data_IF_826769584907
#
_entry.id   IF_826769584907
#
_cell.length_a   1.000
_cell.length_b   1.000
_cell.length_c   1.000
_cell.angle_alpha   90.00
_cell.angle_beta   90.00
_cell.angle_gamma   90.00
#
_symmetry.space_group_name_H-M   'P 1'
#
loop_
_entity.id
_entity.type
_entity.pdbx_description
1 polymer ?
#
# COMPACT_ATOMS: atom_id res chain seq x y z
N UNK A 1 14.30 -20.66 3.78
CA UNK A 1 12.89 -21.22 3.09
C UNK A 1 12.67 -19.59 2.37
N UNK A 2 12.01 -19.78 1.09
CA UNK A 2 11.55 -18.39 0.60
C UNK A 2 9.85 -18.41 0.79
N UNK A 3 9.73 -17.17 1.36
CA UNK A 3 8.85 -16.48 1.56
C UNK A 3 8.07 -15.44 0.58
N UNK A 4 6.78 -15.21 0.08
CA UNK A 4 6.77 -13.83 -0.11
C UNK A 4 5.22 -13.15 0.56
N UNK A 5 5.68 -12.16 0.63
CA UNK A 5 4.34 -11.41 1.60
C UNK A 5 3.37 -10.29 0.61
N UNK A 6 2.56 -10.17 0.40
CA UNK A 6 1.63 -9.12 -0.04
C UNK A 6 0.79 -8.03 0.59
N UNK A 7 0.80 -7.04 0.38
CA UNK A 7 -0.02 -6.04 1.42
C UNK A 7 -0.64 -4.27 0.31
N UNK A 8 -1.56 -4.52 0.41
CA UNK A 8 -2.08 -2.92 -0.37
C UNK A 8 -2.50 -2.08 1.07
N UNK A 9 -2.06 -0.69 0.67
CA UNK A 9 -2.82 0.47 1.52
C UNK A 9 -3.30 1.61 0.62
N UNK A 10 -4.10 2.56 0.72
CA UNK A 10 -5.01 3.09 0.66
C UNK A 10 -6.06 3.24 0.01
N UNK A 11 -6.53 2.02 0.33
CA UNK A 11 -8.10 1.66 -0.27
C UNK A 11 -9.37 2.90 0.16
N UNK A 12 -8.95 3.44 1.77
CA UNK A 12 -10.27 4.51 2.20
C UNK A 12 -10.06 5.65 1.69
N UNK A 13 -8.71 5.98 1.07
CA UNK A 13 -8.43 7.39 0.71
C UNK A 13 -8.91 7.75 -0.52
N UNK A 14 -9.57 8.93 -0.20
CA UNK A 14 -10.84 9.76 -1.48
C UNK A 14 -9.89 10.25 -2.14
N UNK A 15 -8.52 10.42 -1.98
CA UNK A 15 -7.39 10.94 -3.35
C UNK A 15 -6.36 9.82 -3.32
N UNK A 16 -5.97 9.88 -4.15
CA UNK A 16 -4.51 9.19 -4.87
C UNK A 16 -4.47 7.78 -5.04
N UNK A 17 -3.80 7.03 -5.69
CA UNK A 17 -3.18 5.69 -5.81
C UNK A 17 -3.56 4.69 -4.26
N UNK A 18 -4.42 3.54 -5.19
CA UNK A 18 -4.15 2.46 -4.18
C UNK A 18 -2.57 1.83 -4.59
N UNK A 19 -1.69 1.41 -3.37
CA UNK A 19 -0.54 0.91 -3.58
C UNK A 19 -0.33 -0.37 -3.10
N UNK A 20 0.06 -1.77 -3.91
CA UNK A 20 0.45 -2.59 -2.95
C UNK A 20 2.13 -2.47 -2.96
N UNK A 21 2.69 -3.61 -1.97
CA UNK A 21 4.40 -4.19 -2.41
C UNK A 21 3.70 -5.68 -1.99
N UNK A 22 4.96 -6.29 -2.65
CA UNK A 22 4.91 -7.51 -2.68
C UNK A 22 6.97 -7.86 -1.96
N UNK A 23 6.96 -8.62 -0.88
CA UNK A 23 8.37 -8.53 -0.44
C UNK A 23 8.74 -10.13 -0.58
N UNK A 24 9.72 -10.53 -0.79
CA UNK A 24 10.45 -12.18 -0.64
C UNK A 24 11.78 -12.05 0.07
N UNK A 25 11.72 -12.72 0.85
CA UNK A 25 12.40 -12.91 2.46
C UNK A 25 12.80 -14.30 2.45
N UNK A 26 13.91 -14.47 2.75
CA UNK A 26 13.84 -16.19 3.31
C UNK A 26 14.12 -16.03 5.07
N UNK A 27 13.08 -16.83 5.30
CA UNK A 27 12.96 -17.17 6.87
C UNK A 27 13.71 -17.01 7.91
N UNK A 28 14.92 -18.17 6.83
CA UNK A 28 16.14 -18.44 7.86
C UNK A 28 16.96 -17.40 8.16
N UNK A 29 17.30 -16.15 7.00
CA UNK A 29 18.35 -15.20 6.95
C UNK A 29 17.93 -13.82 7.35
N UNK A 30 16.36 -13.41 7.50
CA UNK A 30 15.58 -12.82 7.74
C UNK A 30 15.49 -12.27 9.23
N UNK A 31 16.29 -11.45 10.24
CA UNK A 31 16.25 -10.84 11.46
C UNK A 31 15.50 -10.11 11.46
N UNK A 32 15.12 -9.10 10.66
CA UNK A 32 14.61 -7.49 10.64
C UNK A 32 13.36 -7.98 11.45
N UNK A 33 12.92 -7.43 12.69
CA UNK A 33 11.85 -6.89 13.62
C UNK A 33 11.25 -6.37 12.83
N UNK A 34 10.28 -6.59 11.81
CA UNK A 34 8.87 -5.64 11.46
C UNK A 34 7.39 -5.98 12.49
N UNK A 35 7.60 -6.43 13.85
CA UNK A 35 6.24 -6.52 14.20
C UNK A 35 5.85 -5.63 14.45
N UNK A 36 4.10 -5.21 14.03
CA UNK A 36 3.39 -3.45 14.51
C UNK A 36 3.35 -2.57 13.78
N UNK A 37 3.79 -2.48 12.85
CA UNK A 37 3.89 -1.25 11.72
C UNK A 37 3.03 -0.39 12.06
N UNK A 38 1.78 -0.48 12.63
CA UNK A 38 0.42 0.49 12.88
C UNK A 38 0.90 1.22 14.24
N UNK A 39 1.79 0.73 15.08
CA UNK A 39 2.36 1.53 16.40
C UNK A 39 3.61 1.95 15.89
N UNK A 40 4.59 2.10 14.36
CA UNK A 40 5.42 2.56 14.59
C UNK A 40 5.32 4.26 14.15
N UNK A 41 6.22 4.78 14.68
CA UNK A 41 6.37 6.56 13.92
C UNK A 41 6.95 6.62 12.60
N UNK A 42 6.56 7.43 11.74
CA UNK A 42 6.57 7.86 10.66
C UNK A 42 8.67 7.47 10.23
N UNK A 43 9.48 8.06 11.43
CA UNK A 43 10.84 8.18 11.15
C UNK A 43 11.12 6.13 11.44
N UNK A 44 10.57 5.72 12.47
CA UNK A 44 10.57 4.12 12.43
C UNK A 44 10.11 3.74 11.12
N UNK A 45 9.33 4.12 10.65
CA UNK A 45 8.71 3.00 9.19
C UNK A 45 9.53 3.13 7.87
N UNK A 46 10.39 4.72 8.00
CA UNK A 46 11.17 4.88 6.94
C UNK A 46 12.44 3.85 7.34
N UNK A 47 12.77 4.23 8.26
CA UNK A 47 14.17 3.58 8.97
C UNK A 47 13.83 1.75 8.52
N UNK A 48 13.00 1.49 8.80
CA UNK A 48 12.71 -0.26 8.75
C UNK A 48 12.40 -0.43 6.91
N UNK A 49 12.30 0.29 6.25
CA UNK A 49 11.46 0.22 4.86
C UNK A 49 13.02 0.18 3.86
N UNK A 50 14.17 0.64 4.64
CA UNK A 50 15.21 0.55 4.42
C UNK A 50 16.17 -0.56 5.04
N UNK A 51 15.73 -1.01 5.81
CA UNK A 51 16.38 -2.23 6.72
C UNK A 51 16.19 -3.34 5.84
N UNK A 52 14.32 -3.15 5.49
CA UNK A 52 13.74 -4.69 4.61
C UNK A 52 14.17 -4.34 3.16
N UNK A 53 14.62 -3.40 2.04
CA UNK A 53 14.73 -3.45 1.08
C UNK A 53 16.51 -3.56 0.80
N UNK A 54 17.07 -3.55 1.85
CA UNK A 54 18.70 -4.20 2.44
C UNK A 54 18.78 -5.48 2.45
N UNK A 55 18.02 -6.43 3.06
CA UNK A 55 18.16 -7.28 3.69
C UNK A 55 16.96 -8.51 3.22
N UNK A 56 15.74 -8.02 2.52
CA UNK A 56 15.10 -8.64 1.44
C UNK A 56 16.04 -9.28 -0.06
N UNK A 57 15.28 -10.18 -0.47
CA UNK A 57 15.95 -11.21 -1.48
C UNK A 57 15.04 -10.39 -2.59
N UNK A 58 13.74 -9.94 -2.44
CA UNK A 58 13.46 -9.16 -3.91
C UNK A 58 12.21 -8.43 -3.31
N UNK A 59 11.71 -7.53 -4.06
CA UNK A 59 10.47 -6.64 -4.07
C UNK A 59 10.52 -5.70 -5.29
N UNK A 60 8.87 -5.64 -5.01
CA UNK A 60 8.31 -4.84 -6.64
C UNK A 60 6.83 -4.12 -5.42
N UNK A 61 7.25 -3.21 -6.27
CA UNK A 61 5.69 -2.53 -5.42
C UNK A 61 4.86 -1.59 -7.02
N UNK A 62 3.94 -1.81 -7.07
CA UNK A 62 2.98 -1.63 -7.71
C UNK A 62 1.76 -0.03 -7.60
N UNK A 63 1.26 0.30 -8.58
CA UNK A 63 0.32 1.26 -7.91
C UNK A 63 -1.09 1.07 -8.78
N UNK A 64 -2.25 1.74 -8.62
CA UNK A 64 -3.32 2.15 -9.46
C UNK A 64 -4.28 3.34 -8.91
N UNK A 65 -4.16 4.29 -10.31
CA UNK A 65 -4.74 5.38 -9.98
C UNK A 65 -6.12 5.68 -9.61
N UNK A 66 -6.38 6.89 -9.01
CA UNK A 66 -7.39 7.25 -9.07
C UNK A 66 -8.67 6.83 -10.43
N UNK A 67 -8.37 7.07 -11.27
CA UNK A 67 -9.21 7.03 -12.21
C UNK A 67 -9.54 5.91 -12.68
N UNK A 68 -8.65 4.75 -12.66
CA UNK A 68 -8.90 3.38 -12.45
C UNK A 68 -9.70 2.53 -11.85
N UNK A 69 -9.31 3.29 -10.60
CA UNK A 69 -10.21 2.66 -9.17
C UNK A 69 -11.66 3.34 -9.34
N UNK A 70 -11.79 4.49 -10.04
CA UNK A 70 -13.28 4.66 -10.50
C UNK A 70 -14.27 4.06 -10.94
N UNK A 71 -13.46 2.98 -12.63
CA UNK A 71 -13.73 2.74 -13.12
C UNK A 71 -14.14 0.72 -13.08
N UNK A 72 -13.27 0.11 -12.28
CA UNK A 72 -13.57 -1.01 -11.39
C UNK A 72 -13.62 -1.23 -10.15
N UNK A 73 -13.99 -0.29 -9.44
CA UNK A 73 -14.47 -0.06 -7.65
C UNK A 73 -12.80 -0.42 -6.91
N UNK A 74 -12.92 0.19 -5.91
CA UNK A 74 -11.79 0.05 -4.97
C UNK A 74 -11.38 -1.82 -4.62
N UNK A 75 -12.65 -2.46 -4.70
CA UNK A 75 -12.41 -4.04 -3.93
C UNK A 75 -11.41 -4.58 -5.25
N UNK A 76 -11.84 -4.18 -7.17
CA UNK A 76 -11.31 -5.12 -8.02
C UNK A 76 -9.50 -4.00 -8.00
N UNK A 77 -9.47 -3.20 -7.58
CA UNK A 77 -8.32 -2.26 -7.61
C UNK A 77 -7.31 -2.80 -6.86
N UNK A 78 -7.74 -3.15 -5.71
CA UNK A 78 -7.23 -3.44 -4.69
C UNK A 78 -6.11 -5.20 -5.13
N UNK A 79 -7.20 -5.67 -5.55
CA UNK A 79 -6.96 -7.29 -6.25
C UNK A 79 -6.05 -6.84 -7.21
N UNK A 80 -5.96 -6.14 -8.08
CA UNK A 80 -5.18 -6.10 -9.23
C UNK A 80 -3.92 -5.52 -8.90
N UNK A 81 -4.03 -4.79 -7.62
CA UNK A 81 -2.49 -4.33 -7.89
C UNK A 81 -1.38 -4.96 -6.88
N UNK A 82 -2.49 -5.52 -5.90
CA UNK A 82 -1.67 -7.23 -5.53
C UNK A 82 -0.73 -7.91 -6.44
N UNK A 83 -1.77 -8.10 -7.16
CA UNK A 83 -1.22 -9.00 -8.20
C UNK A 83 -0.18 -8.19 -9.04
N UNK A 84 -0.42 -7.34 -9.55
CA UNK A 84 1.00 -6.20 -10.50
C UNK A 84 2.33 -6.51 -9.61
N UNK A 85 1.84 -5.82 -8.05
CA UNK A 85 3.27 -6.45 -7.45
C UNK A 85 3.97 -7.45 -7.34
N UNK A 86 3.05 -8.43 -7.27
CA UNK A 86 3.50 -10.13 -7.16
C UNK A 86 4.28 -10.23 -9.15
N UNK A 87 3.86 -9.77 -9.54
CA UNK A 87 3.64 -9.93 -11.17
C UNK A 87 5.32 -9.41 -11.14
N UNK A 88 5.74 -8.32 -11.04
CA UNK A 88 7.06 -7.30 -10.86
C UNK A 88 7.95 -7.97 -10.01
N UNK A 89 7.87 -8.72 -9.22
CA UNK A 89 8.81 -9.71 -8.72
C UNK A 89 9.66 -10.75 -9.65
N UNK A 90 11.05 -11.25 -9.10
CA UNK A 90 12.07 -11.31 -10.43
C UNK A 90 12.19 -12.90 -9.76
N UNK A 91 11.81 -13.02 -7.89
CA UNK A 91 11.77 -14.35 -7.12
C UNK A 91 10.74 -14.94 -6.97
N UNK A 92 10.49 -16.00 -7.34
CA UNK A 92 9.29 -16.45 -7.36
C UNK A 92 9.20 -17.71 -6.53
N UNK A 93 8.05 -18.18 -5.30
CA UNK A 93 7.86 -19.21 -4.94
C UNK A 93 6.43 -19.74 -4.45
N UNK A 94 6.31 -21.04 -4.07
CA UNK A 94 4.65 -21.62 -3.92
C UNK A 94 4.65 -21.04 -2.22
N UNK A 95 5.04 -20.49 -2.03
CA UNK A 95 4.82 -20.21 -0.48
C UNK A 95 4.56 -18.31 -0.36
N UNK A 96 2.83 -17.72 -0.63
CA UNK A 96 2.81 -17.14 -0.86
C UNK A 96 0.97 -16.60 0.32
N UNK A 97 1.83 -15.34 0.63
CA UNK A 97 0.48 -14.64 1.62
C UNK A 97 0.09 -13.29 1.39
N UNK A 98 -0.44 -13.18 1.39
CA UNK A 98 -1.30 -11.46 1.71
C UNK A 98 -2.58 -11.12 2.51
N UNK A 99 -1.84 -10.23 3.31
CA UNK A 99 -3.49 -9.75 3.79
C UNK A 99 -4.22 -9.38 3.51
N UNK A 100 -5.58 -9.52 4.12
CA UNK A 100 -6.98 -9.39 3.93
C UNK A 100 -7.62 -10.59 3.52
N UNK A 101 -9.10 -10.68 2.93
CA UNK A 101 -10.24 -11.59 3.28
C UNK A 101 -9.99 -11.95 2.06
N UNK A 102 -9.54 -11.32 0.48
CA UNK A 102 -10.10 -11.80 -0.71
C UNK A 102 -9.19 -12.17 -1.36
N UNK A 103 -8.72 -13.19 -1.94
CA UNK A 103 -7.52 -13.80 -2.63
C UNK A 103 -8.16 -12.86 -3.88
N UNK A 104 -6.25 -12.28 -4.30
CA UNK A 104 -6.12 -11.88 -5.96
C UNK A 104 -5.79 -12.93 -6.35
N UNK A 105 -5.82 -13.06 -7.87
CA UNK A 105 -5.71 -13.72 -9.17
C UNK A 105 -3.56 -14.43 -8.86
N UNK A 106 -3.15 -14.87 -8.18
CA UNK A 106 -2.02 -15.06 -7.81
C UNK A 106 -1.99 -16.85 -7.22
N UNK A 107 -1.31 -17.47 -7.88
CA UNK A 107 -1.00 -18.94 -7.92
C UNK A 107 -0.32 -19.35 -6.36
N UNK A 108 -1.07 -20.23 -6.04
CA UNK A 108 -0.86 -20.67 -4.52
C UNK A 108 -0.95 -19.90 -3.58
N UNK A 109 -1.61 -18.41 -3.41
CA UNK A 109 -2.08 -17.52 -2.71
C UNK A 109 -2.34 -18.16 -1.51
N UNK A 110 -2.56 -17.47 0.17
CA UNK A 110 -3.35 -17.71 1.04
C UNK A 110 -3.61 -16.45 2.07
N UNK A 111 -5.03 -15.72 1.60
CA UNK A 111 -5.22 -14.73 2.30
C UNK A 111 -5.59 -14.73 3.80
N UNK A 112 -4.94 -13.72 4.10
CA UNK A 112 -4.84 -13.78 6.09
C UNK A 112 -5.48 -12.57 6.65
N UNK A 113 -6.54 -12.15 7.50
CA UNK A 113 -7.72 -10.68 7.86
C UNK A 113 -6.16 -11.00 9.42
N UNK A 114 -5.69 -9.18 8.92
CA UNK A 114 -4.74 -8.91 9.78
C UNK A 114 -3.25 -9.67 9.63
N UNK A 115 -2.83 -10.34 8.38
CA UNK A 115 -2.01 -10.96 8.25
C UNK A 115 -0.22 -9.75 8.39
N UNK A 116 -0.52 -8.78 8.24
CA UNK A 116 0.14 -7.77 8.54
C UNK A 116 0.91 -8.22 10.09
N UNK A 117 0.35 -8.50 11.13
CA UNK A 117 0.54 -8.78 12.60
C UNK A 117 0.98 -9.74 12.92
N UNK A 118 0.87 -11.07 11.80
CA UNK A 118 1.27 -12.41 12.40
C UNK A 118 2.39 -12.89 11.39
N UNK A 119 2.83 -12.58 10.20
CA UNK A 119 3.35 -12.69 9.34
C UNK A 119 4.53 -11.69 8.96
N UNK A 120 5.69 -11.91 9.24
CA UNK A 120 6.95 -11.12 8.72
C UNK A 120 7.01 -11.09 7.30
N UNK A 121 6.61 -11.15 6.59
CA UNK A 121 6.60 -11.06 5.16
C UNK A 121 5.64 -10.10 4.95
N UNK A 122 4.30 -10.28 5.58
CA UNK A 122 3.13 -9.61 5.15
C UNK A 122 3.47 -8.30 5.86
N UNK A 123 3.73 -7.87 6.80
CA UNK A 123 4.73 -7.26 7.73
C UNK A 123 5.41 -6.39 6.63
N UNK A 124 6.40 -7.02 6.53
CA UNK A 124 7.69 -6.11 5.53
C UNK A 124 7.24 -5.18 4.11
N UNK A 125 5.83 -6.23 3.53
CA UNK A 125 5.08 -5.52 2.46
C UNK A 125 4.77 -4.61 2.90
N UNK A 126 3.63 -4.54 4.05
CA UNK A 126 2.62 -3.27 4.37
C UNK A 126 3.76 -2.12 4.86
N UNK A 127 4.72 -2.30 5.45
CA UNK A 127 5.62 -1.20 5.89
C UNK A 127 6.32 -0.72 4.27
N UNK A 128 6.59 -1.16 3.26
CA UNK A 128 7.00 -0.93 1.89
C UNK A 128 5.63 -0.16 1.50
N UNK A 129 4.87 -0.82 1.08
CA UNK A 129 3.46 0.08 0.39
C UNK A 129 2.95 1.49 1.20
N UNK A 130 3.34 1.27 2.56
CA UNK A 130 2.84 2.86 3.37
C UNK A 130 3.96 3.57 3.11
N UNK A 131 5.03 3.35 3.44
CA UNK A 131 6.11 4.10 3.44
C UNK A 131 6.33 5.15 1.76
N UNK A 132 6.50 4.18 0.87
CA UNK A 132 5.91 4.55 -0.97
C UNK A 132 4.88 5.45 -0.77
N UNK A 133 4.10 4.90 -0.40
CA UNK A 133 2.44 6.26 -0.61
C UNK A 133 2.38 7.30 -0.18
N UNK A 134 2.98 7.41 1.08
CA UNK A 134 3.35 8.75 2.09
C UNK A 134 3.91 9.35 1.47
N UNK A 135 5.15 9.13 0.94
CA UNK A 135 6.12 9.76 0.27
C UNK A 135 5.66 10.50 -1.04
N UNK A 136 4.79 9.52 -1.70
CA UNK A 136 4.35 9.72 -2.97
C UNK A 136 3.11 10.98 -2.60
N UNK A 137 2.44 10.75 -1.88
CA UNK A 137 1.60 11.93 -1.55
C UNK A 137 1.96 13.17 -1.22
N UNK A 138 2.96 13.41 -0.85
CA UNK A 138 3.73 14.45 -0.44
C UNK A 138 4.34 15.13 -1.72
N UNK A 139 5.22 14.17 -2.14
CA UNK A 139 5.35 14.68 -3.43
C UNK A 139 4.18 15.39 -4.51
N UNK A 140 3.10 14.62 -4.02
CA UNK A 140 2.13 15.15 -4.91
C UNK A 140 1.01 16.76 -4.38
N UNK A 141 1.54 16.78 -2.95
CA UNK A 141 1.03 17.73 -2.49
C UNK A 141 1.59 19.19 -3.06
N UNK A 142 3.07 19.38 -3.38
CA UNK A 142 3.59 20.50 -3.97
C UNK A 142 3.14 20.67 -5.32
N UNK A 143 1.90 19.98 -5.91
CA UNK A 143 1.34 20.52 -6.96
C UNK A 143 -0.26 21.03 -6.59
N UNK A 144 -0.36 20.69 -5.33
CA UNK A 144 -1.77 20.99 -4.91
C UNK A 144 -1.56 21.58 -3.74
N UNK A 145 -1.01 22.38 -2.79
CA UNK A 145 -0.47 22.71 -2.06
C UNK A 145 -1.80 23.05 -1.06
N UNK A 146 -3.16 23.79 -1.88
CA UNK A 146 -4.32 23.74 -1.00
C UNK A 146 -5.48 23.02 -0.44
N UNK A 147 -4.34 21.68 -0.73
CA UNK A 147 -5.16 20.44 -0.44
C UNK A 147 -4.77 19.96 0.63
N UNK A 148 -3.48 20.00 1.44
CA UNK A 148 -2.71 19.87 2.20
C UNK A 148 -2.65 17.89 2.59
N UNK A 149 -2.42 17.50 1.33
CA UNK A 149 -2.12 15.86 1.04
C UNK A 149 -1.01 15.54 1.80
N UNK A 150 0.17 16.25 1.70
CA UNK A 150 1.33 16.06 2.98
C UNK A 150 0.49 15.58 4.33
N UNK A 151 -0.57 16.20 4.73
CA UNK A 151 -0.81 16.05 6.25
C UNK A 151 -1.42 14.78 6.13
N UNK A 152 -2.92 14.11 5.67
CA UNK A 152 -3.78 13.56 5.50
C UNK A 152 -3.39 12.49 4.64
N UNK A 153 -2.63 12.41 3.70
CA UNK A 153 -2.46 11.36 3.14
C UNK A 153 -3.82 10.58 1.66
N UNK A 154 -4.80 11.86 1.31
CA UNK A 154 -5.84 11.52 0.97
C UNK A 154 -6.89 11.01 1.75
N UNK A 155 -6.57 10.88 2.44
CA UNK A 155 -7.59 10.23 3.55
C UNK A 155 -8.88 11.67 4.11
N UNK A 156 -10.12 11.48 3.82
CA UNK A 156 -11.26 12.25 4.65
C UNK A 156 -11.47 12.88 5.78
N UNK A 157 -10.37 13.82 5.87
CA UNK A 157 -10.46 14.72 6.88
C UNK A 157 -11.02 15.93 7.30
N UNK A 158 -11.51 16.41 7.86
CA UNK A 158 -11.62 18.04 8.00
C UNK A 158 -11.56 18.98 7.46
N UNK A 159 -9.73 18.83 7.20
CA UNK A 159 -9.06 19.95 6.18
C UNK A 159 -9.21 19.29 4.94
N UNK A 160 -9.03 18.13 4.63
CA UNK A 160 -9.38 17.62 3.32
C UNK A 160 -10.55 17.66 2.59
N UNK A 161 -11.95 17.74 3.28
CA UNK A 161 -13.17 18.11 2.94
C UNK A 161 -13.79 19.82 3.07
N UNK A 162 -12.87 20.64 3.68
CA UNK A 162 -12.84 21.78 3.38
C UNK A 162 -12.24 22.50 2.49
N UNK A 163 -11.46 21.92 2.25
CA UNK A 163 -10.36 21.87 0.49
C UNK A 163 -11.08 21.52 -0.41
N UNK A 164 -11.57 20.63 -0.59
CA UNK A 164 -12.53 19.90 -1.34
C UNK A 164 -13.89 21.01 -1.58
N UNK A 165 -14.87 21.37 -0.91
CA UNK A 165 -15.60 22.14 -0.46
C UNK A 165 -15.67 23.70 -1.35
N UNK A 166 -14.05 24.12 -1.23
CA UNK A 166 -13.58 25.36 -1.55
C UNK A 166 -13.21 25.31 -3.30
N UNK A 167 -12.41 24.16 -3.73
CA UNK A 167 -11.36 24.21 -4.89
C UNK A 167 -11.84 22.96 -5.34
N UNK A 168 -13.02 22.21 -4.95
CA UNK A 168 -13.47 21.20 -6.36
C UNK A 168 -12.66 20.11 -6.04
N UNK A 169 -12.96 18.85 -6.92
CA UNK A 169 -12.21 17.78 -7.20
C UNK A 169 -11.11 18.25 -8.20
N UNK A 170 -10.10 17.45 -7.82
CA UNK A 170 -8.38 17.42 -8.80
C UNK A 170 -8.89 15.63 -9.64
N UNK A 171 -8.35 15.89 -10.23
CA UNK A 171 -7.98 14.74 -11.07
C UNK A 171 -7.75 13.13 -9.95
N UNK A 172 -6.96 13.31 -8.99
CA UNK A 172 -6.28 12.66 -8.40
C UNK A 172 -7.51 12.19 -7.32
N UNK A 173 -9.06 12.96 -7.18
CA UNK A 173 -10.04 12.34 -6.33
C UNK A 173 -10.69 11.18 -6.98
N UNK A 174 -11.02 10.52 -6.01
CA UNK A 174 -11.95 9.18 -6.44
C UNK A 174 -13.11 9.40 -6.55
N UNK A 175 -14.05 10.08 -7.30
CA UNK A 175 -15.19 10.70 -8.05
C UNK A 175 -16.16 9.30 -7.39
N UNK A 176 -16.01 8.07 -7.46
CA UNK A 176 -16.97 6.69 -7.24
C UNK A 176 -16.81 7.16 -5.73
N UNK A 177 -16.14 7.78 -4.55
CA UNK A 177 -16.16 7.68 -3.23
C UNK A 177 -16.83 9.19 -2.48
N UNK A 178 -17.28 8.76 -1.52
CA UNK A 178 -17.78 10.28 -0.60
C UNK A 178 -17.34 11.23 -0.56
N UNK A 179 -17.25 12.14 -0.91
CA UNK A 179 -18.31 13.38 -0.75
C UNK A 179 -19.00 13.28 -2.33
N UNK A 180 -18.13 12.73 -3.49
CA UNK A 180 -18.94 12.94 -4.59
C UNK A 180 -19.69 11.99 -5.28
N UNK A 181 -19.88 10.95 -4.46
CA UNK A 181 -20.95 9.83 -4.45
C UNK A 181 -22.14 9.78 -3.81
#
# INVERSE_FOLDING_TARGET
MILIGIDEVGRGCVAGPVVAASVVIDSNNFSIDVTDSKLLSQKQREYLDTQIKCHCLDFSISIIEAEVIDKINIHQASLLVMKKSFEGLKIKSPHVKCDGKFTPDIPNITCHIKGDLIFKEISAASIIAKVYRDNLMKNIASNYPQYFFEKHKGYLTKIHQEAIDQFGATPLHRKSFRPFS
#
